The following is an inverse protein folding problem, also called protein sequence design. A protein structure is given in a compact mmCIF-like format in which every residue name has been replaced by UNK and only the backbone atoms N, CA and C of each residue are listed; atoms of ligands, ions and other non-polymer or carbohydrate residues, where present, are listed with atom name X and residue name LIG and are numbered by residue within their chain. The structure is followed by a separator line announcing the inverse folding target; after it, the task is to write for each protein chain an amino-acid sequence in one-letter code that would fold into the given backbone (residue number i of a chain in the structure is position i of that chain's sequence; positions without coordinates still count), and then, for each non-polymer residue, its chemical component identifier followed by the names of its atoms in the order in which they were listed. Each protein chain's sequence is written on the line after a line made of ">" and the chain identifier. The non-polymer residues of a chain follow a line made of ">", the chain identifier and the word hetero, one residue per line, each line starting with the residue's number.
data_IF_454484439617
#
_entry.id   IF_454484439617
#
_cell.length_a   1.000
_cell.length_b   1.000
_cell.length_c   1.000
_cell.angle_alpha   90.00
_cell.angle_beta   90.00
_cell.angle_gamma   90.00
#
_symmetry.space_group_name_H-M   'P 1'
#
loop_
_entity.id
_entity.type
_entity.pdbx_description
1 polymer ?
#
# COMPACT_ATOMS: atom_id res chain seq x y z
N UNK A 1 -13.58 37.49 32.61
CA UNK A 1 -14.19 36.19 33.08
C UNK A 1 -14.52 35.24 32.35
N UNK A 2 -15.47 35.58 31.21
CA UNK A 2 -15.76 34.62 29.54
C UNK A 2 -14.07 34.18 29.23
N UNK A 3 -13.59 35.09 28.58
CA UNK A 3 -11.65 34.63 28.21
C UNK A 3 -11.18 34.04 28.75
N UNK A 4 -11.18 33.81 30.37
CA UNK A 4 -10.24 32.90 30.74
C UNK A 4 -10.84 31.49 31.05
N UNK A 5 -11.85 31.69 30.99
CA UNK A 5 -12.34 30.00 30.34
C UNK A 5 -12.72 29.19 29.02
N UNK A 6 -12.80 30.43 28.43
CA UNK A 6 -12.60 29.68 26.74
C UNK A 6 -10.87 29.41 26.45
N UNK A 7 -9.98 30.33 27.26
CA UNK A 7 -8.59 29.83 27.24
C UNK A 7 -8.29 28.63 28.08
N UNK A 8 -9.09 28.36 28.88
CA UNK A 8 -8.74 27.22 29.88
C UNK A 8 -9.22 25.40 28.87
N UNK A 9 -10.52 25.90 28.23
CA UNK A 9 -11.26 24.71 27.62
C UNK A 9 -10.14 24.59 26.37
N UNK A 10 -9.56 25.64 25.77
CA UNK A 10 -8.50 25.66 24.50
C UNK A 10 -7.11 24.83 24.76
N UNK A 11 -6.76 25.17 26.18
CA UNK A 11 -5.61 25.02 26.70
C UNK A 11 -5.83 23.37 27.06
N UNK A 12 -6.58 22.69 27.52
CA UNK A 12 -7.44 21.60 27.67
C UNK A 12 -7.18 20.66 26.40
N UNK A 13 -7.95 20.87 25.84
CA UNK A 13 -8.64 20.64 24.10
C UNK A 13 -7.23 20.64 23.20
N UNK A 14 -6.42 21.09 23.78
CA UNK A 14 -4.82 21.29 22.83
C UNK A 14 -3.83 19.94 23.53
N UNK A 15 -3.81 19.21 24.58
CA UNK A 15 -3.43 18.12 24.99
C UNK A 15 -4.23 17.00 24.78
N UNK A 16 -5.21 17.29 24.97
CA UNK A 16 -6.16 15.71 25.14
C UNK A 16 -8.01 15.87 24.74
N UNK A 17 -8.51 15.34 23.60
CA UNK A 17 -10.26 15.56 23.76
C UNK A 17 -10.71 15.45 24.94
N UNK A 18 -11.90 16.12 25.34
CA UNK A 18 -12.64 16.01 26.61
C UNK A 18 -14.17 16.24 26.60
N UNK A 19 -14.95 15.74 27.59
CA UNK A 19 -16.15 15.41 27.79
C UNK A 19 -16.56 16.79 28.06
N UNK A 20 -18.00 17.49 27.75
CA UNK A 20 -18.06 18.75 29.10
C UNK A 20 -18.25 18.35 30.50
N UNK A 21 -18.33 17.15 30.91
CA UNK A 21 -17.84 16.89 32.51
C UNK A 21 -16.41 17.37 32.72
N UNK A 22 -15.54 16.81 31.87
CA UNK A 22 -13.68 16.97 32.36
C UNK A 22 -13.74 18.02 32.15
N UNK A 23 -13.84 18.92 30.84
CA UNK A 23 -13.96 20.42 30.58
C UNK A 23 -14.25 21.52 32.06
N UNK A 24 -15.98 20.57 32.71
CA UNK A 24 -16.32 21.54 34.04
C UNK A 24 -15.36 21.48 34.95
N UNK A 25 -15.07 20.50 35.51
CA UNK A 25 -14.28 20.12 36.46
C UNK A 25 -12.65 20.60 36.13
N UNK A 26 -12.25 20.54 34.66
CA UNK A 26 -10.87 21.04 34.23
C UNK A 26 -11.35 23.07 34.82
N UNK A 27 -12.22 23.21 34.28
CA UNK A 27 -12.48 25.12 34.35
C UNK A 27 -12.87 25.38 35.71
N UNK A 28 -12.70 24.34 36.54
CA UNK A 28 -13.76 24.99 37.89
C UNK A 28 -15.24 25.60 37.98
N UNK A 29 -16.28 24.88 37.04
CA UNK A 29 -17.42 25.84 37.02
C UNK A 29 -18.69 24.44 36.81
N UNK A 30 -19.40 24.96 36.67
CA UNK A 30 -20.63 24.02 36.12
C UNK A 30 -20.58 23.67 34.54
N UNK A 31 -21.36 22.46 34.07
CA UNK A 31 -21.74 22.09 33.26
C UNK A 31 -22.64 22.79 31.66
N UNK A 32 -23.45 23.80 32.49
CA UNK A 32 -24.17 24.71 32.05
C UNK A 32 -23.16 25.84 31.51
N UNK A 33 -22.20 26.29 32.08
CA UNK A 33 -21.25 27.92 31.74
C UNK A 33 -20.31 26.62 30.69
N UNK A 34 -19.81 25.34 30.53
CA UNK A 34 -18.90 25.13 29.76
C UNK A 34 -19.90 25.09 28.67
N UNK A 35 -21.34 24.22 28.51
CA UNK A 35 -21.82 24.41 27.15
C UNK A 35 -22.29 25.58 26.59
N UNK A 36 -22.64 26.90 27.25
CA UNK A 36 -22.83 27.94 26.67
C UNK A 36 -21.19 28.69 26.15
N UNK A 37 -19.52 28.55 26.83
CA UNK A 37 -18.53 28.33 26.58
C UNK A 37 -18.57 27.89 25.16
N UNK A 38 -18.58 26.78 24.81
CA UNK A 38 -18.38 25.40 24.06
C UNK A 38 -19.11 25.94 22.20
N UNK A 39 -20.50 26.60 22.48
CA UNK A 39 -21.58 26.69 21.42
C UNK A 39 -20.64 28.41 20.81
N UNK A 40 -19.93 29.45 21.47
CA UNK A 40 -19.23 30.25 21.20
C UNK A 40 -17.39 29.39 20.49
N UNK A 41 -17.63 28.82 20.37
CA UNK A 41 -16.09 27.95 19.86
C UNK A 41 -16.53 26.62 19.03
N UNK A 42 -17.77 26.86 18.44
CA UNK A 42 -18.46 25.77 17.78
C UNK A 42 -17.29 25.43 16.47
N UNK A 43 -16.76 26.64 15.70
CA UNK A 43 -16.20 26.90 14.02
C UNK A 43 -15.20 26.32 14.60
N UNK A 44 -14.27 26.15 16.12
CA UNK A 44 -12.75 25.66 16.08
C UNK A 44 -12.83 24.41 16.68
N UNK A 45 -14.25 23.91 16.88
CA UNK A 45 -14.39 22.80 17.54
C UNK A 45 -14.79 21.37 16.45
N UNK A 46 -14.82 19.95 16.96
CA UNK A 46 -15.35 19.17 16.18
C UNK A 46 -16.06 18.16 17.72
N UNK A 47 -17.22 17.57 17.08
CA UNK A 47 -17.95 16.57 18.04
C UNK A 47 -17.74 15.38 17.89
N UNK A 48 -17.32 14.17 18.09
CA UNK A 48 -17.90 12.34 18.30
C UNK A 48 -18.33 12.38 18.68
N UNK A 49 -19.60 11.37 18.75
CA UNK A 49 -20.40 10.22 19.69
C UNK A 49 -21.78 11.23 20.22
N UNK A 50 -22.57 11.00 21.10
CA UNK A 50 -23.91 11.51 21.44
C UNK A 50 -24.08 11.39 22.43
N UNK A 51 -24.58 12.19 23.59
CA UNK A 51 -25.17 12.61 24.71
C UNK A 51 -24.13 12.31 25.68
N UNK A 52 -23.98 11.08 26.39
CA UNK A 52 -22.82 10.62 27.91
C UNK A 52 -21.55 10.44 27.06
N UNK A 53 -21.42 9.91 25.59
CA UNK A 53 -20.14 9.65 25.01
C UNK A 53 -19.82 10.70 23.88
N UNK A 54 -20.65 12.38 23.98
CA UNK A 54 -19.70 13.14 23.54
C UNK A 54 -18.34 13.83 23.98
N UNK A 55 -17.83 13.53 22.80
CA UNK A 55 -16.21 14.15 23.01
C UNK A 55 -16.26 15.28 22.07
N UNK A 56 -15.42 16.68 22.58
CA UNK A 56 -14.93 17.68 21.99
C UNK A 56 -13.59 17.64 21.59
N UNK A 57 -13.33 18.16 20.30
CA UNK A 57 -12.15 18.28 20.01
C UNK A 57 -11.50 19.81 19.44
N UNK A 58 -10.60 20.15 19.60
CA UNK A 58 -9.93 21.14 19.25
C UNK A 58 -9.26 21.47 17.95
N UNK A 59 -9.64 22.27 16.73
CA UNK A 59 -9.03 21.94 15.20
C UNK A 59 -7.70 22.24 14.96
N UNK A 60 -7.00 21.17 14.64
CA UNK A 60 -5.79 21.37 13.83
C UNK A 60 -5.71 22.15 12.55
N UNK A 61 -5.14 23.61 12.60
CA UNK A 61 -4.96 24.38 11.23
C UNK A 61 -6.31 25.15 10.57
N UNK A 62 -6.96 24.75 9.71
CA UNK A 62 -8.04 25.98 9.07
C UNK A 62 -9.26 25.32 9.75
N UNK A 63 -10.26 26.58 9.15
CA UNK A 63 -11.85 26.18 9.83
C UNK A 63 -12.35 25.18 9.40
N UNK A 64 -12.22 25.10 7.72
CA UNK A 64 -12.73 24.01 7.30
C UNK A 64 -12.12 22.67 6.67
N UNK A 65 -13.19 21.68 6.74
CA UNK A 65 -12.96 20.24 6.71
C UNK A 65 -12.46 19.89 5.44
N UNK A 66 -11.81 18.91 5.60
CA UNK A 66 -11.44 18.75 3.93
C UNK A 66 -11.77 17.40 3.42
N UNK A 67 -12.52 18.02 2.39
CA UNK A 67 -13.10 16.95 1.88
C UNK A 67 -12.76 15.61 1.19
N UNK A 68 -13.09 14.48 1.60
CA UNK A 68 -12.73 13.26 0.87
C UNK A 68 -13.37 12.68 -0.44
N UNK A 69 -12.84 12.62 -1.41
CA UNK A 69 -13.44 12.35 -2.96
C UNK A 69 -13.28 10.32 -2.45
N UNK A 70 -14.51 9.83 -3.54
CA UNK A 70 -14.03 8.66 -3.86
C UNK A 70 -14.55 8.50 -5.10
N UNK A 71 -13.22 8.28 -6.03
CA UNK A 71 -13.79 7.53 -7.88
C UNK A 71 -14.71 6.23 -7.85
N UNK A 72 -15.17 6.21 -8.92
CA UNK A 72 -15.56 5.01 -9.12
C UNK A 72 -15.23 4.26 -9.97
N UNK A 73 -15.70 3.15 -9.97
CA UNK A 73 -14.87 2.26 -11.53
C UNK A 73 -15.66 2.78 -12.74
N UNK A 74 -16.97 3.67 -12.35
CA UNK A 74 -17.05 4.64 -14.05
C UNK A 74 -16.30 5.62 -14.39
N UNK A 75 -15.44 6.15 -13.03
CA UNK A 75 -14.79 6.69 -13.76
C UNK A 75 -15.24 8.21 -13.10
N UNK A 76 -16.30 8.25 -12.24
CA UNK A 76 -16.88 9.73 -11.39
C UNK A 76 -16.62 9.31 -9.88
N UNK A 77 -16.23 10.81 -9.49
CA UNK A 77 -15.76 11.34 -8.30
C UNK A 77 -17.05 11.86 -7.46
N UNK A 78 -17.53 10.89 -6.20
CA UNK A 78 -18.20 11.19 -5.44
C UNK A 78 -17.50 12.05 -3.92
N UNK A 79 -18.72 12.65 -3.19
CA UNK A 79 -18.04 13.05 -2.17
C UNK A 79 -18.47 12.16 -0.88
N UNK A 80 -17.14 11.51 -0.53
CA UNK A 80 -16.89 10.41 0.63
C UNK A 80 -17.19 10.86 1.83
N UNK A 81 -16.97 11.47 2.16
CA UNK A 81 -16.68 12.42 4.20
C UNK A 81 -15.79 13.70 3.78
N UNK A 82 -15.52 14.01 5.01
CA UNK A 82 -14.59 14.79 5.67
C UNK A 82 -13.61 14.42 6.71
N UNK A 83 -12.53 14.56 6.16
CA UNK A 83 -11.50 14.77 7.14
C UNK A 83 -11.25 15.92 7.72
N UNK A 84 -11.12 15.82 8.83
CA UNK A 84 -10.47 17.05 10.07
C UNK A 84 -9.30 16.66 11.16
N UNK A 85 -8.36 17.40 10.84
CA UNK A 85 -7.21 17.33 11.70
C UNK A 85 -7.54 17.89 12.70
N UNK A 86 -7.42 17.88 13.88
CA UNK A 86 -7.73 17.55 15.19
C UNK A 86 -6.29 17.94 16.86
N UNK A 87 -6.63 18.44 17.79
CA UNK A 87 -5.23 18.67 18.44
C UNK A 87 -5.44 17.20 19.63
N UNK A 88 -4.64 17.10 19.96
CA UNK A 88 -3.13 16.92 19.95
C UNK A 88 -2.33 16.51 18.63
N UNK A 89 -3.19 15.50 18.15
CA UNK A 89 -3.07 14.41 17.05
C UNK A 89 -4.41 13.83 16.40
N UNK A 90 -4.04 13.18 15.36
CA UNK A 90 -5.24 12.48 14.76
C UNK A 90 -6.26 13.37 13.75
N UNK A 91 -7.24 12.46 13.50
CA UNK A 91 -8.31 13.01 12.58
C UNK A 91 -9.48 12.83 12.82
N UNK A 92 -10.58 13.37 12.52
CA UNK A 92 -12.27 13.10 12.81
C UNK A 92 -12.47 13.16 11.47
N UNK A 93 -12.93 11.68 11.25
CA UNK A 93 -14.00 11.33 10.06
C UNK A 93 -15.20 11.68 9.85
N UNK A 94 -15.72 12.05 9.16
CA UNK A 94 -17.47 12.34 9.06
C UNK A 94 -17.56 11.50 7.16
N UNK A 95 -18.06 10.38 7.27
CA UNK A 95 -18.74 9.98 6.68
C UNK A 95 -20.49 9.68 5.96
N UNK A 96 -20.53 10.20 4.86
CA UNK A 96 -22.04 10.27 4.26
C UNK A 96 -22.35 8.71 4.61
N UNK A 97 -23.40 8.72 5.57
CA UNK A 97 -24.52 7.43 5.73
C UNK A 97 -23.78 6.84 6.94
N UNK A 98 -22.86 6.78 7.76
CA UNK A 98 -22.10 6.67 8.95
C UNK A 98 -23.12 7.38 10.33
N UNK A 99 -23.85 7.04 10.80
CA UNK A 99 -24.40 7.55 12.20
C UNK A 99 -23.20 8.75 13.06
N UNK A 100 -22.36 7.72 13.21
CA UNK A 100 -21.22 8.47 14.07
C UNK A 100 -19.93 8.88 13.42
N UNK A 101 -19.78 10.06 13.91
CA UNK A 101 -18.24 10.70 13.55
C UNK A 101 -17.16 9.75 14.35
N UNK A 102 -16.24 9.68 13.28
CA UNK A 102 -15.36 8.40 14.08
C UNK A 102 -13.50 9.17 14.15
N UNK A 103 -13.40 9.03 15.32
CA UNK A 103 -12.12 9.87 16.01
C UNK A 103 -11.00 8.75 15.72
N UNK A 104 -9.58 9.13 14.80
CA UNK A 104 -8.62 8.08 14.71
C UNK A 104 -7.11 8.80 15.28
N UNK A 105 -6.33 8.29 15.70
CA UNK A 105 -5.54 8.99 16.28
C UNK A 105 -4.02 8.99 15.40
N UNK A 106 -4.57 8.36 13.86
CA UNK A 106 -3.93 9.07 12.99
C UNK A 106 -5.02 8.85 11.72
N UNK A 107 -3.95 8.69 10.70
CA UNK A 107 -4.72 8.64 9.46
C UNK A 107 -5.48 7.14 9.84
N UNK A 108 -7.21 7.62 9.40
CA UNK A 108 -8.11 5.79 9.15
C UNK A 108 -7.03 5.24 8.37
N UNK A 109 -6.98 3.72 9.18
CA UNK A 109 -6.40 2.44 8.31
C UNK A 109 -6.68 2.06 6.67
N UNK A 110 -8.06 2.99 6.45
CA UNK A 110 -7.83 2.77 4.68
C UNK A 110 -7.69 3.67 4.12
N UNK A 111 -7.11 4.62 4.62
CA UNK A 111 -5.93 6.18 3.81
C UNK A 111 -4.81 5.78 4.28
N UNK A 112 -4.08 4.95 4.84
CA UNK A 112 -2.63 4.69 5.36
C UNK A 112 -1.67 3.97 4.15
N UNK A 113 -2.05 3.50 3.39
CA UNK A 113 -1.34 2.74 2.13
C UNK A 113 -1.57 4.25 0.84
N UNK A 114 -2.66 5.45 1.05
CA UNK A 114 -1.88 6.39 0.53
C UNK A 114 -0.71 7.51 0.82
N UNK A 115 0.00 6.88 2.08
CA UNK A 115 1.20 7.52 2.52
C UNK A 115 2.04 7.35 1.12
N UNK A 116 3.52 8.56 1.28
CA UNK A 116 4.09 8.60 -0.12
C UNK A 116 4.99 7.70 0.51
N UNK A 117 5.26 6.32 0.13
CA UNK A 117 6.48 5.31 0.31
C UNK A 117 7.37 4.71 -0.58
N UNK A 118 8.41 4.36 -0.72
CA UNK A 118 9.57 4.00 -1.47
C UNK A 118 9.96 5.29 -2.28
N UNK A 119 10.36 4.09 -3.44
CA UNK A 119 10.98 4.82 -5.02
C UNK A 119 9.82 6.47 -5.29
N UNK A 120 8.90 5.92 -5.44
CA UNK A 120 7.55 6.94 -6.42
C UNK A 120 7.51 8.14 -4.81
N UNK A 121 7.30 7.96 -3.53
CA UNK A 121 7.00 8.71 -2.11
C UNK A 121 8.34 9.23 -2.20
N UNK A 122 9.47 8.75 -2.33
CA UNK A 122 10.85 9.38 -2.15
C UNK A 122 10.82 11.18 -3.65
N UNK A 123 10.54 10.18 -4.32
CA UNK A 123 10.82 11.38 -5.94
C UNK A 123 9.48 12.41 -5.21
N UNK A 124 7.90 11.87 -4.72
CA UNK A 124 7.32 12.91 -4.40
C UNK A 124 7.52 13.77 -3.39
N UNK A 125 8.35 13.45 -2.36
CA UNK A 125 9.15 14.18 -1.39
C UNK A 125 9.70 15.50 -1.78
N UNK A 126 10.79 15.10 -2.87
CA UNK A 126 11.63 16.24 -3.10
C UNK A 126 11.24 16.90 -4.10
N UNK A 127 10.14 17.16 -4.99
CA UNK A 127 9.38 17.34 -5.75
C UNK A 127 8.34 18.60 -4.86
N UNK A 128 7.77 18.01 -3.60
CA UNK A 128 7.02 19.03 -2.53
C UNK A 128 8.00 19.67 -1.95
N UNK A 129 9.00 19.37 -1.31
CA UNK A 129 10.11 20.23 -0.56
C UNK A 129 10.96 21.34 -1.35
N UNK A 130 11.05 21.25 -2.55
CA UNK A 130 11.88 22.28 -3.83
C UNK A 130 10.27 23.64 -3.51
N UNK A 131 8.95 22.98 -3.89
CA UNK A 131 7.93 23.82 -3.84
C UNK A 131 7.77 24.34 -2.10
N UNK A 132 8.61 24.24 -1.05
CA UNK A 132 8.30 24.29 0.24
C UNK A 132 6.55 23.89 0.75
N UNK A 133 6.36 22.78 0.09
CA UNK A 133 4.89 22.00 0.54
C UNK A 133 5.23 21.41 2.14
N UNK A 134 6.11 20.59 2.37
CA UNK A 134 7.17 19.70 3.42
C UNK A 134 8.24 20.18 3.34
N UNK A 135 8.62 19.65 4.78
CA UNK A 135 9.43 20.56 6.16
C UNK A 135 10.96 20.14 5.46
N UNK A 136 11.20 19.12 5.43
CA UNK A 136 11.91 17.98 4.68
C UNK A 136 11.76 16.96 3.04
N UNK A 137 12.70 16.55 2.20
CA UNK A 137 12.43 15.77 1.68
C UNK A 137 12.57 14.04 1.96
N UNK A 138 13.29 13.87 3.16
CA UNK A 138 13.36 12.80 3.99
C UNK A 138 12.07 12.06 4.27
N UNK A 139 11.29 11.50 3.85
CA UNK A 139 9.86 10.80 4.09
C UNK A 139 10.11 10.02 5.58
N UNK A 140 11.24 9.39 6.38
CA UNK A 140 11.12 9.24 7.14
C UNK A 140 11.18 10.30 8.77
N UNK A 141 11.09 11.53 8.30
CA UNK A 141 11.00 12.20 9.71
C UNK A 141 10.14 13.23 9.49
N UNK A 142 8.87 12.85 8.06
CA UNK A 142 7.64 13.39 7.82
C UNK A 142 6.66 13.59 9.54
N UNK A 143 6.10 14.62 9.68
CA UNK A 143 5.35 14.76 10.88
C UNK A 143 4.02 14.52 10.24
N UNK A 144 2.95 14.29 11.12
CA UNK A 144 1.31 14.54 10.31
C UNK A 144 0.99 15.46 9.00
N UNK A 145 2.02 16.68 9.67
CA UNK A 145 1.42 17.88 8.57
C UNK A 145 1.90 17.72 7.49
N UNK A 146 3.30 17.24 7.33
CA UNK A 146 3.92 16.75 5.77
C UNK A 146 3.05 15.80 5.42
N UNK A 147 2.78 14.77 6.32
CA UNK A 147 2.21 13.73 5.19
C UNK A 147 0.69 14.25 4.44
N UNK A 148 -0.01 15.33 5.41
CA UNK A 148 -1.34 15.73 5.04
C UNK A 148 -1.20 16.53 3.51
N UNK A 149 -0.32 17.38 3.54
CA UNK A 149 0.17 18.52 2.78
C UNK A 149 0.32 17.15 1.35
N UNK A 150 1.31 16.20 1.73
CA UNK A 150 1.83 15.27 0.83
C UNK A 150 1.15 14.94 -0.03
N UNK A 151 -0.28 14.42 0.83
CA UNK A 151 -1.72 13.49 0.51
C UNK A 151 -2.43 14.54 -0.57
N UNK A 152 -2.45 16.18 0.11
CA UNK A 152 -3.49 16.98 -0.82
C UNK A 152 -2.42 17.46 -2.08
N UNK A 153 -1.31 17.19 -2.45
CA UNK A 153 -0.85 17.53 -3.81
C UNK A 153 -0.11 16.27 -4.42
N UNK A 154 -0.89 14.95 -3.92
CA UNK A 154 -0.83 13.70 -4.72
C UNK A 154 -1.83 13.84 -5.81
N UNK A 155 -0.67 13.92 -6.92
CA UNK A 155 -1.94 14.42 -8.52
C UNK A 155 -2.94 12.80 -8.85
N UNK A 156 -3.64 12.64 -7.87
CA UNK A 156 -4.70 11.53 -7.92
C UNK A 156 -3.94 10.27 -8.41
N UNK A 157 -2.31 10.49 -8.32
CA UNK A 157 -2.09 8.63 -8.85
C UNK A 157 -1.65 7.49 -7.85
N UNK A 158 -2.06 8.49 -7.20
CA UNK A 158 -1.93 7.21 -5.59
C UNK A 158 -3.08 5.74 -5.38
N UNK A 159 -2.73 4.79 -4.24
CA UNK A 159 -3.23 3.49 -4.94
C UNK A 159 -4.79 3.63 -4.44
N UNK A 160 -5.22 2.84 -4.91
CA UNK A 160 -7.01 2.97 -4.65
C UNK A 160 -7.57 3.89 -5.37
N UNK A 161 -8.74 4.53 -4.81
CA UNK A 161 -9.83 5.13 -5.13
C UNK A 161 -10.43 6.38 -4.25
N UNK A 162 -9.24 6.78 -3.33
CA UNK A 162 -9.32 8.11 -2.43
C UNK A 162 -8.98 9.35 -3.13
N UNK A 163 -8.96 10.35 -2.86
CA UNK A 163 -8.54 11.66 -2.80
C UNK A 163 -8.93 12.19 -1.95
N UNK A 164 -7.28 13.33 -1.87
CA UNK A 164 -8.03 13.93 -0.27
C UNK A 164 -7.83 15.62 -0.92
N UNK A 165 -9.08 16.10 -0.16
CA UNK A 165 -9.03 17.97 -0.28
C UNK A 165 -9.31 17.84 -1.64
N UNK A 166 -9.46 19.39 -2.09
CA UNK A 166 -10.02 19.84 -3.84
C UNK A 166 -8.94 19.81 -4.67
N UNK A 167 -7.74 20.50 -3.92
CA UNK A 167 -6.94 20.46 -4.54
C UNK A 167 -6.33 18.70 -5.61
N UNK A 168 -6.26 17.60 -4.90
CA UNK A 168 -6.46 16.42 -5.41
C UNK A 168 -7.35 16.00 -6.47
N UNK A 169 -8.30 16.38 -6.28
CA UNK A 169 -9.83 16.35 -6.65
C UNK A 169 -9.47 16.99 -8.01
N UNK A 170 -9.36 18.63 -7.91
CA UNK A 170 -9.45 19.52 -9.00
C UNK A 170 -7.94 18.78 -10.01
N UNK A 171 -7.30 18.58 -9.36
CA UNK A 171 -5.95 17.55 -10.10
C UNK A 171 -6.07 16.04 -11.14
N UNK A 172 -6.96 15.81 -9.86
CA UNK A 172 -7.75 14.57 -10.97
C UNK A 172 -8.88 14.96 -12.25
N UNK A 173 -9.24 15.64 -12.06
CA UNK A 173 -10.51 16.21 -13.34
C UNK A 173 -10.07 16.72 -14.44
N UNK A 174 -8.60 17.63 -13.95
CA UNK A 174 -7.67 17.92 -14.88
C UNK A 174 -7.09 17.02 -15.67
N UNK A 175 -6.19 16.06 -14.97
CA UNK A 175 -5.96 15.17 -15.50
C UNK A 175 -6.01 14.23 -16.56
N UNK A 176 -5.58 13.99 -17.92
CA UNK A 176 -5.82 13.72 -19.02
C UNK A 176 -4.62 12.34 -19.14
N UNK A 177 -4.95 10.76 -19.26
CA UNK A 177 -3.81 10.09 -19.16
C UNK A 177 -3.35 10.06 -20.45
N UNK A 178 -2.04 10.76 -20.72
CA UNK A 178 -1.76 10.65 -22.15
C UNK A 178 -1.40 8.94 -22.32
N UNK A 179 -1.86 8.48 -23.23
CA UNK A 179 -1.20 7.48 -23.86
C UNK A 179 0.45 7.50 -24.59
N UNK A 180 1.66 6.65 -23.52
CA UNK A 180 2.41 6.39 -24.41
C UNK A 180 2.47 5.05 -25.13
N UNK A 181 3.92 4.90 -25.75
CA UNK A 181 4.50 3.56 -25.96
C UNK A 181 5.50 2.50 -25.07
N UNK A 182 5.57 1.82 -25.52
CA UNK A 182 6.93 0.72 -24.76
C UNK A 182 8.65 1.35 -25.39
N UNK A 183 8.30 1.93 -26.14
CA UNK A 183 9.20 2.71 -26.85
C UNK A 183 9.59 4.22 -25.54
N UNK A 184 8.65 4.64 -24.97
CA UNK A 184 9.04 5.55 -24.15
C UNK A 184 9.47 5.44 -22.86
N UNK A 185 9.89 4.09 -22.67
CA UNK A 185 9.76 3.59 -21.37
C UNK A 185 11.13 4.35 -20.99
N UNK A 186 12.44 4.18 -21.92
CA UNK A 186 13.62 4.24 -21.82
C UNK A 186 13.51 5.69 -21.09
N UNK A 187 13.15 6.87 -21.80
CA UNK A 187 12.56 8.63 -21.33
C UNK A 187 12.68 8.60 -20.06
N UNK A 188 10.94 7.85 -19.96
CA UNK A 188 10.68 7.61 -18.73
C UNK A 188 11.07 7.33 -17.63
N UNK A 189 11.95 6.13 -17.97
CA UNK A 189 12.94 5.49 -16.42
C UNK A 189 14.10 6.69 -15.95
N UNK A 190 14.42 7.31 -17.23
CA UNK A 190 15.65 8.76 -16.67
C UNK A 190 14.66 9.70 -16.62
N UNK A 191 13.46 9.93 -16.35
CA UNK A 191 13.11 11.50 -16.01
C UNK A 191 12.67 10.67 -14.79
N UNK A 192 11.98 9.39 -14.23
CA UNK A 192 11.96 9.04 -12.93
C UNK A 192 13.39 8.53 -11.97
N UNK A 193 14.34 8.57 -12.74
CA UNK A 193 16.14 8.77 -12.01
C UNK A 193 16.56 9.67 -11.73
N UNK A 194 16.06 10.95 -12.75
CA UNK A 194 16.43 11.77 -12.26
C UNK A 194 16.08 12.94 -11.22
N UNK A 195 14.92 12.07 -10.71
CA UNK A 195 13.74 12.78 -9.17
C UNK A 195 15.40 11.71 -8.23
N UNK A 196 15.89 11.10 -8.27
CA UNK A 196 16.76 10.30 -6.93
C UNK A 196 18.01 11.25 -6.99
N UNK A 197 18.44 10.75 -5.82
CA UNK A 197 19.84 11.34 -5.47
C UNK A 197 20.73 10.23 -5.47
N UNK A 198 22.20 10.44 -6.71
CA UNK A 198 22.86 9.50 -6.62
C UNK A 198 22.75 8.70 -5.83
N UNK A 199 23.05 7.40 -5.29
CA UNK A 199 23.27 6.56 -4.30
C UNK A 199 22.44 6.22 -3.63
N UNK A 200 20.93 6.69 -3.48
CA UNK A 200 20.04 6.52 -3.13
C UNK A 200 18.86 5.00 -3.56
N UNK A 201 19.38 4.46 -4.64
CA UNK A 201 19.00 3.25 -5.35
C UNK A 201 19.93 2.24 -4.26
N UNK A 202 20.92 2.37 -3.23
CA UNK A 202 21.43 1.89 -2.71
C UNK A 202 20.42 0.56 -1.29
N UNK A 203 19.17 1.54 -1.44
CA UNK A 203 17.82 0.79 -0.59
C UNK A 203 17.52 -0.21 -0.60
N UNK A 204 17.53 -0.68 -1.33
CA UNK A 204 17.15 -2.15 -2.04
C UNK A 204 15.91 -2.35 -2.99
N UNK A 205 15.33 -1.01 -2.65
CA UNK A 205 13.47 -0.76 -3.34
C UNK A 205 13.31 -0.65 -5.26
N UNK A 206 12.95 -1.53 -5.57
CA UNK A 206 13.02 -0.89 -6.94
C UNK A 206 12.49 0.24 -7.76
N UNK A 207 13.66 0.55 -8.98
CA UNK A 207 12.64 1.79 -9.29
C UNK A 207 11.53 1.27 -10.47
N UNK A 208 10.47 2.38 -10.13
CA UNK A 208 9.24 2.31 -11.23
C UNK A 208 8.73 3.89 -11.24
N UNK A 209 8.03 3.07 -12.18
CA UNK A 209 7.16 4.60 -12.65
C UNK A 209 5.47 4.60 -12.83
N UNK A 210 4.74 5.03 -13.13
CA UNK A 210 3.18 4.97 -13.78
C UNK A 210 3.32 5.67 -15.27
N UNK A 211 2.62 4.79 -15.90
CA UNK A 211 2.02 4.67 -17.61
C UNK A 211 1.40 4.35 -17.74
N UNK A 212 0.67 4.93 -18.90
CA UNK A 212 -1.12 4.61 -19.70
C UNK A 212 0.11 3.66 -20.90
N UNK A 213 -0.33 2.81 -21.10
CA UNK A 213 0.21 2.16 -22.03
C UNK A 213 -1.54 1.06 -22.76
N UNK A 214 -1.57 0.93 -23.92
CA UNK A 214 -2.27 -0.05 -24.84
C UNK A 214 -3.89 0.39 -23.85
N UNK A 215 -3.99 1.47 -23.54
CA UNK A 215 -5.64 1.57 -22.81
C UNK A 215 -5.73 1.57 -21.20
N UNK A 216 -5.00 0.64 -20.87
CA UNK A 216 -4.48 0.21 -19.29
C UNK A 216 -3.48 1.85 -18.61
N UNK A 217 -3.68 1.32 -17.28
CA UNK A 217 -3.04 2.39 -16.18
C UNK A 217 -1.92 1.05 -16.08
N UNK A 218 -0.31 1.30 -16.13
CA UNK A 218 0.48 0.46 -15.76
C UNK A 218 1.36 1.06 -14.70
N UNK A 219 2.09 0.39 -13.58
CA UNK A 219 2.93 0.72 -12.87
C UNK A 219 4.11 -0.59 -13.58
N UNK A 220 5.24 0.29 -13.97
CA UNK A 220 6.59 -0.04 -14.80
C UNK A 220 7.46 -0.34 -14.05
N UNK A 221 7.73 -1.27 -13.00
CA UNK A 221 9.41 -1.92 -12.81
C UNK A 221 10.94 -1.74 -13.40
N UNK A 222 11.60 -1.28 -13.61
CA UNK A 222 12.95 -1.00 -14.51
C UNK A 222 13.92 -1.32 -13.73
N UNK A 223 15.33 -1.87 -13.98
CA UNK A 223 16.34 -2.12 -13.99
C UNK A 223 17.39 -0.68 -14.34
N UNK A 224 18.24 -0.60 -13.62
CA UNK A 224 19.76 0.01 -14.35
C UNK A 224 19.95 -0.59 -15.35
N UNK A 225 20.66 -0.10 -16.47
CA UNK A 225 21.60 -0.56 -17.29
C UNK A 225 22.44 -1.75 -17.55
N UNK A 226 21.90 -3.32 -17.46
CA UNK A 226 22.59 -4.70 -17.18
C UNK A 226 23.90 -4.79 -17.83
N UNK A 227 24.88 -3.82 -17.33
CA UNK A 227 26.07 -3.80 -17.76
C UNK A 227 26.97 -4.62 -16.67
N UNK A 228 26.74 -5.07 -15.45
CA UNK A 228 27.33 -6.33 -14.65
C UNK A 228 26.29 -7.40 -13.99
N UNK A 229 27.13 -8.17 -13.41
CA UNK A 229 26.30 -9.73 -12.52
C UNK A 229 25.20 -8.96 -11.70
N UNK A 230 25.30 -8.04 -11.27
CA UNK A 230 24.29 -7.16 -10.01
C UNK A 230 22.99 -6.68 -11.22
N UNK A 231 23.22 -6.09 -11.70
CA UNK A 231 22.29 -5.47 -12.63
C UNK A 231 21.62 -6.34 -13.47
N UNK A 232 22.41 -7.61 -13.83
CA UNK A 232 21.62 -8.62 -14.77
C UNK A 232 21.14 -9.47 -14.02
N UNK A 233 21.50 -9.64 -12.78
CA UNK A 233 20.51 -10.78 -11.80
C UNK A 233 19.19 -9.66 -11.11
N UNK A 234 19.16 -8.38 -11.33
CA UNK A 234 17.64 -7.61 -11.57
C UNK A 234 17.14 -7.57 -12.70
N UNK A 235 17.68 -8.14 -13.94
CA UNK A 235 16.76 -8.09 -14.64
C UNK A 235 16.26 -9.24 -14.75
N UNK A 236 16.92 -10.72 -14.34
CA UNK A 236 16.15 -11.64 -14.68
C UNK A 236 15.64 -12.00 -13.28
N UNK A 237 15.23 -11.33 -12.54
CA UNK A 237 14.70 -10.95 -11.64
C UNK A 237 13.00 -10.26 -11.71
N UNK A 238 13.18 -9.29 -12.53
CA UNK A 238 12.03 -8.98 -13.06
C UNK A 238 11.03 -10.00 -14.04
N UNK A 239 11.99 -10.71 -14.86
CA UNK A 239 11.20 -11.79 -15.97
C UNK A 239 11.01 -12.97 -14.86
N UNK A 240 11.41 -13.53 -13.61
CA UNK A 240 10.99 -14.23 -12.84
C UNK A 240 9.96 -13.51 -12.09
N UNK A 241 9.59 -12.47 -11.95
CA UNK A 241 8.20 -11.92 -11.30
C UNK A 241 7.18 -12.00 -12.62
N UNK A 242 7.66 -11.94 -13.75
CA UNK A 242 6.46 -12.03 -14.46
C UNK A 242 5.85 -13.75 -14.55
N UNK A 243 6.95 -14.43 -14.93
CA UNK A 243 6.74 -15.75 -15.05
C UNK A 243 6.03 -16.19 -13.69
N UNK A 244 6.44 -15.91 -12.46
CA UNK A 244 5.18 -16.28 -11.20
C UNK A 244 4.08 -15.47 -11.05
N UNK A 245 3.90 -14.57 -11.83
CA UNK A 245 2.39 -13.95 -12.20
C UNK A 245 2.10 -14.41 -13.12
N UNK A 246 2.41 -14.68 -14.44
CA UNK A 246 1.77 -15.91 -15.14
C UNK A 246 1.60 -17.50 -14.87
N UNK A 247 2.08 -18.11 -14.41
CA UNK A 247 2.38 -19.14 -13.47
C UNK A 247 0.66 -19.36 -12.56
N UNK A 248 0.96 -18.05 -11.48
CA UNK A 248 -0.53 -17.62 -10.74
C UNK A 248 -1.47 -18.06 -11.71
N UNK A 249 -1.57 -16.92 -12.73
CA UNK A 249 -3.03 -16.57 -13.70
C UNK A 249 -3.28 -18.17 -14.18
N UNK A 250 -2.57 -18.93 -14.65
CA UNK A 250 -2.68 -20.34 -15.32
C UNK A 250 -3.06 -21.27 -14.74
N UNK A 251 -2.92 -21.03 -13.15
CA UNK A 251 -3.92 -21.91 -12.48
C UNK A 251 -4.99 -21.21 -11.66
N UNK A 252 -5.36 -20.36 -12.12
CA UNK A 252 -6.68 -19.96 -12.07
C UNK A 252 -6.68 -18.34 -10.79
N UNK A 253 -5.62 -18.17 -10.51
CA UNK A 253 -5.24 -17.73 -9.20
C UNK A 253 -5.18 -16.14 -9.91
N UNK A 254 -6.03 -15.15 -9.31
CA UNK A 254 -5.74 -13.86 -9.73
C UNK A 254 -4.62 -13.14 -9.44
N UNK A 255 -3.64 -13.14 -10.56
CA UNK A 255 -2.55 -11.90 -10.36
C UNK A 255 -2.64 -10.86 -11.28
N UNK A 256 -1.36 -10.08 -11.07
CA UNK A 256 -1.24 -8.77 -12.14
C UNK A 256 -1.04 -9.27 -13.50
N UNK A 257 -1.43 -9.18 -14.40
CA UNK A 257 -1.17 -8.85 -15.65
C UNK A 257 -0.10 -8.21 -16.16
N UNK A 258 0.90 -8.69 -16.46
CA UNK A 258 2.69 -8.23 -16.79
C UNK A 258 3.14 -8.65 -18.02
N UNK A 259 3.94 -7.71 -18.87
CA UNK A 259 4.50 -8.02 -19.56
C UNK A 259 5.96 -7.32 -19.55
N UNK A 260 7.11 -8.15 -19.87
CA UNK A 260 8.40 -8.19 -19.77
C UNK A 260 8.78 -7.07 -21.52
N UNK A 261 9.63 -5.80 -21.24
CA UNK A 261 10.15 -5.26 -22.21
C UNK A 261 11.29 -5.13 -21.87
N UNK A 262 12.42 -5.37 -23.16
CA UNK A 262 13.81 -5.03 -22.81
C UNK A 262 14.25 -3.99 -24.11
N UNK A 263 14.61 -3.15 -23.60
CA UNK A 263 15.46 -1.61 -24.07
C UNK A 263 16.34 -1.19 -23.73
N UNK A 264 17.52 -0.88 -24.64
CA UNK A 264 18.70 -0.32 -24.09
C UNK A 264 19.80 -1.02 -23.26
N UNK A 265 19.60 -2.52 -23.30
CA UNK A 265 20.12 -3.22 -22.11
C UNK A 265 19.43 -2.90 -20.70
N UNK A 266 18.30 -2.33 -20.53
CA UNK A 266 17.33 -2.47 -19.01
C UNK A 266 16.32 -3.41 -19.44
N UNK A 267 15.78 -3.99 -18.61
CA UNK A 267 14.77 -4.78 -18.33
C UNK A 267 12.99 -3.76 -17.91
N UNK A 268 12.11 -4.41 -18.35
CA UNK A 268 11.05 -3.33 -17.20
C UNK A 268 9.79 -4.43 -17.19
N UNK A 269 9.49 -4.41 -16.35
CA UNK A 269 8.29 -5.27 -16.09
C UNK A 269 7.22 -4.57 -15.79
N UNK A 270 6.06 -4.37 -16.98
CA UNK A 270 4.87 -3.45 -17.16
C UNK A 270 3.94 -4.45 -16.64
N UNK A 271 3.56 -3.91 -15.42
CA UNK A 271 2.66 -4.36 -14.61
C UNK A 271 1.04 -3.52 -14.99
N UNK A 272 -0.28 -4.28 -15.01
CA UNK A 272 -1.70 -3.82 -15.13
C UNK A 272 -1.79 -3.08 -13.63
N UNK A 273 -2.34 -1.61 -13.52
CA UNK A 273 -2.75 -1.63 -11.86
C UNK A 273 -4.62 -2.20 -11.85
N UNK A 274 -4.22 -2.80 -11.22
CA UNK A 274 -5.45 -3.78 -10.72
C UNK A 274 -6.58 -2.92 -9.95
N UNK A 275 -6.11 -1.82 -9.45
CA UNK A 275 -6.94 -0.48 -8.71
C UNK A 275 -7.18 0.77 -9.80
N UNK A 276 -7.12 0.24 -11.03
CA UNK A 276 -7.40 1.22 -12.34
C UNK A 276 -8.60 0.48 -12.56
N UNK A 277 -9.48 1.26 -13.66
CA UNK A 277 -10.76 0.76 -14.62
C UNK A 277 -10.48 1.24 -15.71
N UNK A 278 -10.64 1.52 -17.08
CA UNK A 278 -10.21 2.32 -18.26
C UNK A 278 -9.48 3.45 -17.90
N UNK A 279 -9.17 4.50 -18.61
CA UNK A 279 -8.47 6.06 -18.20
C UNK A 279 -9.21 6.57 -17.28
N UNK A 280 -10.11 6.07 -16.25
CA UNK A 280 -10.31 7.43 -15.15
C UNK A 280 -11.13 6.39 -13.77
N UNK A 281 -11.45 5.11 -14.12
CA UNK A 281 -12.34 4.68 -13.14
C UNK A 281 -10.96 3.83 -12.39
N UNK A 282 -11.62 4.07 -10.60
CA UNK A 282 -10.74 3.63 -9.65
C UNK A 282 -11.88 2.53 -8.97
N UNK A 283 -10.60 1.67 -8.38
CA UNK A 283 -11.34 0.50 -7.29
C UNK A 283 -10.63 1.21 -5.62
N UNK A 284 -11.08 0.64 -4.68
CA UNK A 284 -10.36 1.00 -3.31
C UNK A 284 -9.92 -0.02 -2.72
N UNK A 285 -8.66 0.23 -2.46
CA UNK A 285 -7.46 -0.68 -2.24
C UNK A 285 -6.66 -0.24 -1.01
N UNK A 286 -7.13 -1.75 -0.11
CA UNK A 286 -5.76 -1.72 1.27
C UNK A 286 -5.21 -2.89 1.26
N UNK A 287 -4.03 -3.19 1.86
CA UNK A 287 -3.29 -4.07 2.36
C UNK A 287 -2.60 -4.97 3.40
N UNK A 288 -2.64 -5.96 3.48
CA UNK A 288 -2.64 -6.76 4.55
C UNK A 288 -2.04 -6.35 5.32
N UNK A 289 -1.27 -5.45 5.13
CA UNK A 289 -0.36 -4.51 6.68
C UNK A 289 -1.38 -3.80 7.37
N UNK A 290 -2.40 -3.10 6.74
CA UNK A 290 -3.36 -2.09 7.21
C UNK A 290 -4.35 -2.59 7.62
N UNK A 291 -4.88 -4.21 7.08
CA UNK A 291 -5.97 -4.69 7.76
C UNK A 291 -5.54 -5.47 9.05
N UNK A 292 -4.30 -5.52 9.07
CA UNK A 292 -3.93 -6.45 9.94
C UNK A 292 -3.63 -5.69 11.14
N UNK A 293 -3.52 -4.49 10.93
CA UNK A 293 -3.15 -3.19 11.85
C UNK A 293 -4.36 -2.70 12.69
N UNK A 294 -4.97 -3.01 11.90
CA UNK A 294 -6.85 -2.36 12.14
C UNK A 294 -7.51 -3.73 13.14
N UNK A 295 -7.39 -4.81 12.60
CA UNK A 295 -8.55 -6.07 13.03
C UNK A 295 -7.74 -7.47 13.73
N UNK A 296 -6.03 -7.47 13.82
CA UNK A 296 -5.67 -8.41 14.35
C UNK A 296 -4.85 -8.37 15.35
N UNK A 297 -4.07 -7.01 14.71
CA UNK A 297 -2.72 -6.41 16.00
C UNK A 297 -1.61 -7.32 16.18
N UNK A 298 -1.35 -8.24 15.53
CA UNK A 298 -0.61 -9.35 16.01
C UNK A 298 0.35 -9.56 14.58
N UNK A 299 2.29 -9.11 14.71
CA UNK A 299 2.77 -9.72 13.47
C UNK A 299 2.28 -11.24 13.49
N UNK A 300 2.11 -11.80 12.50
CA UNK A 300 2.47 -13.15 11.87
C UNK A 300 2.63 -12.89 10.36
N UNK A 301 2.34 -14.59 9.76
CA UNK A 301 2.32 -14.54 8.12
C UNK A 301 0.93 -14.58 7.80
N UNK A 302 1.01 -14.61 6.61
CA UNK A 302 -0.59 -14.23 5.86
C UNK A 302 -1.20 -15.48 6.03
N UNK A 303 -1.13 -16.41 6.24
CA UNK A 303 -2.10 -17.45 6.66
C UNK A 303 -2.57 -17.02 7.90
N UNK A 304 -2.09 -17.01 8.74
CA UNK A 304 -2.43 -16.68 10.04
C UNK A 304 -3.52 -15.69 10.28
N UNK A 305 -3.29 -14.13 9.64
CA UNK A 305 -3.93 -13.15 9.47
C UNK A 305 -5.28 -13.65 8.42
N UNK A 306 -4.81 -14.21 7.41
CA UNK A 306 -6.54 -14.58 6.74
C UNK A 306 -7.19 -15.42 7.64
N UNK A 307 -6.48 -16.34 8.26
CA UNK A 307 -7.70 -16.86 9.17
C UNK A 307 -8.14 -16.68 10.37
N UNK A 308 -7.85 -15.54 10.70
CA UNK A 308 -8.27 -14.38 11.87
C UNK A 308 -9.32 -13.78 10.90
N UNK A 309 -9.37 -13.16 9.79
CA UNK A 309 -10.00 -12.16 8.99
C UNK A 309 -11.22 -12.84 8.92
N UNK A 310 -11.00 -14.27 8.44
CA UNK A 310 -11.97 -15.47 8.16
C UNK A 310 -12.87 -15.72 9.14
N UNK A 311 -12.46 -15.78 10.21
CA UNK A 311 -13.51 -16.22 11.54
C UNK A 311 -14.26 -14.69 12.15
N UNK A 312 -13.47 -13.60 11.61
CA UNK A 312 -14.07 -12.24 11.52
C UNK A 312 -15.16 -11.72 10.84
N UNK A 313 -15.34 -12.75 9.81
CA UNK A 313 -15.76 -12.37 8.41
C UNK A 313 -15.95 -11.39 7.78
N UNK A 314 -14.24 -11.24 7.67
CA UNK A 314 -13.65 -9.54 6.80
C UNK A 314 -13.39 -10.21 5.19
N UNK A 315 -13.06 -11.68 5.63
CA UNK A 315 -12.90 -12.13 3.88
C UNK A 315 -13.95 -13.68 3.59
N UNK A 316 -13.87 -14.03 2.24
CA UNK A 316 -14.20 -15.21 2.53
C UNK A 316 -13.20 -16.03 2.49
N UNK A 317 -14.01 -17.53 2.60
CA UNK A 317 -13.26 -18.93 2.89
C UNK A 317 -12.39 -19.22 1.37
N UNK A 318 -12.65 -19.07 0.67
CA UNK A 318 -12.25 -19.17 -0.83
C UNK A 318 -10.82 -18.30 -1.16
N UNK A 319 -11.19 -17.07 -0.27
CA UNK A 319 -9.85 -15.56 -0.12
C UNK A 319 -9.00 -16.19 0.69
N UNK A 320 -9.34 -16.70 2.11
CA UNK A 320 -8.35 -17.43 2.98
C UNK A 320 -7.56 -18.66 2.96
N UNK A 321 -8.42 -19.50 1.54
CA UNK A 321 -7.64 -20.53 0.59
C UNK A 321 -6.78 -20.31 0.03
N UNK A 322 -7.00 -18.95 -1.00
CA UNK A 322 -6.27 -18.46 -1.44
C UNK A 322 -4.59 -17.99 -1.71
N UNK A 323 -4.88 -17.25 -0.10
CA UNK A 323 -3.97 -16.69 0.12
C UNK A 323 -2.74 -17.46 0.82
N UNK A 324 -3.80 -18.86 1.96
CA UNK A 324 -2.43 -20.03 2.14
C UNK A 324 -1.77 -20.63 0.89
N UNK A 325 -2.32 -20.72 -0.07
CA UNK A 325 -2.38 -21.56 -1.29
C UNK A 325 -0.65 -20.56 -2.14
N UNK A 326 -1.20 -18.81 -2.12
CA UNK A 326 -0.19 -17.91 -2.58
C UNK A 326 1.24 -18.09 -1.47
N UNK A 327 1.09 -17.77 -0.67
CA UNK A 327 2.42 -17.97 0.48
C UNK A 327 3.30 -19.02 0.54
N UNK A 328 2.07 -20.21 0.06
CA UNK A 328 2.57 -21.58 0.18
C UNK A 328 4.02 -21.56 -1.44
N UNK A 329 3.36 -20.85 -2.45
CA UNK A 329 3.88 -20.54 -3.82
C UNK A 329 5.09 -19.89 -3.88
N UNK A 330 4.88 -19.00 -2.84
CA UNK A 330 6.17 -17.89 -2.36
C UNK A 330 7.18 -17.74 -1.94
N UNK A 331 6.96 -18.94 -0.57
CA UNK A 331 7.81 -19.86 0.11
C UNK A 331 8.80 -20.53 -1.03
N UNK A 332 7.67 -21.81 -1.54
CA UNK A 332 8.35 -22.62 -3.12
C UNK A 332 9.20 -21.97 -3.83
N UNK A 333 8.73 -20.88 -4.45
CA UNK A 333 10.09 -20.00 -5.64
C UNK A 333 10.93 -19.05 -4.21
N UNK A 334 11.15 -19.32 -3.32
CA UNK A 334 12.08 -18.56 -2.57
C UNK A 334 11.77 -16.96 -2.51
N UNK A 335 10.40 -16.94 -2.25
CA UNK A 335 10.19 -15.76 -1.47
C UNK A 335 10.45 -15.12 -0.50
N UNK A 336 11.63 -14.35 -0.43
CA UNK A 336 12.34 -14.15 1.17
C UNK A 336 11.33 -13.04 1.46
N UNK A 337 10.59 -11.85 0.65
CA UNK A 337 10.12 -10.43 1.00
C UNK A 337 8.53 -10.40 0.90
N UNK A 338 7.55 -11.48 1.47
CA UNK A 338 6.57 -11.58 1.75
C UNK A 338 6.34 -10.66 3.07
N UNK A 339 6.17 -10.18 3.48
CA UNK A 339 5.83 -8.76 3.72
C UNK A 339 4.40 -8.52 3.37
N UNK A 340 3.89 -8.50 4.80
CA UNK A 340 2.32 -7.88 4.61
C UNK A 340 1.68 -6.46 4.02
N UNK A 341 2.28 -5.89 3.16
CA UNK A 341 2.42 -4.88 2.45
C UNK A 341 2.13 -5.21 0.88
N UNK A 342 2.80 -6.98 0.44
CA UNK A 342 2.39 -7.29 -1.22
C UNK A 342 1.20 -8.08 -0.95
N UNK A 343 0.43 -8.08 -0.34
CA UNK A 343 -1.16 -8.69 -0.37
C UNK A 343 -1.87 -7.44 -0.29
N UNK A 344 -2.93 -7.29 -0.88
CA UNK A 344 -4.23 -6.56 -1.16
C UNK A 344 -5.46 -6.93 -0.61
N UNK A 345 -6.46 -6.53 -0.67
CA UNK A 345 -7.64 -6.17 -0.45
C UNK A 345 -8.36 -5.16 -1.40
N UNK A 346 -9.66 -5.43 -2.23
CA UNK A 346 -10.60 -4.40 -2.01
C UNK A 346 -11.32 -4.02 -1.38
N UNK A 347 -11.38 -3.13 -1.07
CA UNK A 347 -12.36 -2.11 -0.10
C UNK A 347 -13.47 -1.61 -0.74
N UNK A 348 -14.57 -1.46 -0.54
CA UNK A 348 -15.32 -0.63 -0.79
C UNK A 348 -16.40 0.11 -0.13
N UNK A 349 -15.73 0.10 1.27
CA UNK A 349 -16.35 1.06 2.73
C UNK A 349 -17.28 0.12 2.82
N UNK A 350 -17.48 -1.11 3.19
CA UNK A 350 -18.27 -1.80 3.82
C UNK A 350 -17.35 -2.83 4.64
N UNK A 351 -18.37 -3.71 5.32
CA UNK A 351 -17.30 -5.15 5.76
C UNK A 351 -16.25 -5.72 5.32
N UNK A 352 -16.53 -6.09 4.14
CA UNK A 352 -16.20 -7.08 3.55
C UNK A 352 -14.91 -6.61 2.41
N UNK A 353 -13.93 -7.34 2.81
CA UNK A 353 -12.57 -7.59 2.36
C UNK A 353 -12.38 -8.56 0.94
N UNK A 354 -12.53 -8.30 -0.15
CA UNK A 354 -12.24 -9.29 -1.40
C UNK A 354 -10.60 -9.28 -1.72
N UNK A 355 -10.23 -10.34 -1.96
CA UNK A 355 -8.86 -10.31 -2.25
C UNK A 355 -8.50 -9.93 -3.96
N UNK A 356 -7.26 -8.98 -3.58
CA UNK A 356 -7.12 -8.07 -4.73
C UNK A 356 -5.84 -9.03 -5.72
N UNK A 357 -6.06 -8.54 -7.17
CA UNK A 357 -4.55 -9.98 -7.67
C UNK A 357 -3.49 -9.99 -6.51
N UNK A 358 -2.86 -10.77 -7.04
CA UNK A 358 -1.68 -11.02 -6.63
C UNK A 358 -0.19 -10.37 -7.43
N UNK A 359 1.03 -9.52 -6.23
CA UNK A 359 1.64 -8.88 -7.10
C UNK A 359 2.98 -9.06 -6.76
N UNK A 360 4.27 -8.35 -7.19
CA UNK A 360 5.24 -8.54 -6.25
C UNK A 360 5.87 -10.40 -5.57
N UNK A 361 5.62 -10.56 -6.83
CA UNK A 361 5.26 -12.78 -6.39
C UNK A 361 7.13 -12.54 -7.00
N UNK A 362 8.31 -13.23 -6.23
CA UNK A 362 9.85 -13.02 -7.11
C UNK A 362 11.05 -13.48 -5.86
N UNK A 363 12.11 -13.87 -6.48
CA UNK A 363 12.40 -14.81 -5.99
C UNK A 363 13.19 -14.43 -5.17
N UNK A 364 12.91 -13.39 -4.02
CA UNK A 364 14.04 -12.15 -3.70
C UNK A 364 15.15 -13.04 -2.39
N UNK A 365 15.24 -14.36 -2.22
CA UNK A 365 16.46 -14.94 -1.94
C UNK A 365 17.88 -14.48 -2.80
N UNK A 366 17.29 -14.59 -4.23
CA UNK A 366 18.92 -14.35 -5.09
C UNK A 366 18.83 -12.78 -5.92
N UNK A 367 17.98 -12.13 -4.81
CA UNK A 367 18.05 -10.48 -4.99
C UNK A 367 19.93 -10.16 -4.46
N UNK A 368 20.36 -9.38 -5.51
CA UNK A 368 21.72 -8.46 -4.57
C UNK A 368 21.35 -8.08 -3.47
N UNK A 369 22.70 -8.30 -2.20
CA UNK A 369 21.95 -7.66 -1.36
C UNK A 369 23.15 -6.67 -1.48
N UNK A 370 22.76 -5.35 -0.16
CA UNK A 370 23.64 -3.96 -0.38
C UNK A 370 24.82 -4.08 -0.48
N UNK A 371 25.93 -4.86 -0.17
CA UNK A 371 26.90 -5.34 -0.44
C UNK A 371 27.55 -5.36 -2.13
N UNK A 372 26.54 -5.82 -2.63
CA UNK A 372 26.46 -6.22 -3.86
C UNK A 372 27.24 -7.58 -3.78
N UNK A 373 26.68 -8.80 -2.39
CA UNK A 373 26.79 -9.58 -2.74
C UNK A 373 25.30 -10.65 -3.29
N UNK A 374 25.70 -12.01 -3.89
CA UNK A 374 24.40 -12.55 -4.70
C UNK A 374 24.76 -14.52 -3.95
N UNK A 375 23.37 -14.48 -3.71
CA UNK A 375 23.12 -16.42 -3.38
C UNK A 375 23.22 -16.34 -4.81
N UNK A 376 23.76 -17.87 -4.88
CA UNK A 376 23.24 -18.48 -6.00
C UNK A 376 22.77 -20.36 -5.48
N UNK A 377 22.00 -20.41 -4.38
CA UNK A 377 21.78 -21.54 -3.52
C UNK A 377 20.50 -20.81 -2.29
N UNK A 378 19.30 -21.53 -2.48
CA UNK A 378 18.96 -21.42 -1.18
C UNK A 378 18.07 -22.82 -0.99
N UNK A 379 17.53 -22.93 0.50
CA UNK A 379 16.84 -23.76 1.10
C UNK A 379 15.28 -23.54 1.52
N UNK A 380 14.56 -24.75 0.78
CA UNK A 380 13.63 -24.24 1.18
C UNK A 380 12.67 -24.78 2.65
N UNK A 381 12.28 -23.49 3.13
CA UNK A 381 11.24 -24.41 4.16
C UNK A 381 10.27 -24.11 4.69
N UNK A 382 10.10 -25.73 4.81
CA UNK A 382 8.43 -25.75 4.57
C UNK A 382 7.97 -25.90 6.15
N UNK A 383 6.94 -25.51 6.47
CA UNK A 383 6.12 -25.07 8.03
C UNK A 383 5.07 -25.45 8.18
N UNK A 384 4.20 -25.97 9.11
CA UNK A 384 3.04 -25.75 9.32
C UNK A 384 2.04 -24.82 9.64
N UNK A 385 2.90 -23.55 9.16
CA UNK A 385 1.85 -22.86 8.99
C UNK A 385 0.39 -22.78 8.81
N UNK A 386 0.29 -23.54 7.62
CA UNK A 386 -0.24 -24.04 6.95
C UNK A 386 -0.99 -25.33 6.72
N UNK A 387 -2.07 -26.16 6.59
CA UNK A 387 -2.33 -27.01 6.21
C UNK A 387 -1.83 -27.51 5.13
N UNK A 388 -1.46 -28.58 4.54
CA UNK A 388 -0.80 -29.62 3.85
C UNK A 388 -1.04 -29.89 2.48
N UNK A 389 -2.93 -29.47 2.38
CA UNK A 389 -2.87 -29.19 1.02
C UNK A 389 -2.63 -28.07 0.40
N UNK A 390 -2.47 -27.07 1.00
CA UNK A 390 -2.33 -25.86 0.28
C UNK A 390 -0.48 -25.38 -0.23
N UNK A 391 0.16 -26.53 0.71
CA UNK A 391 1.15 -26.90 0.29
C UNK A 391 1.51 -27.68 -1.44
N UNK A 392 0.30 -28.84 -1.04
CA UNK A 392 0.46 -29.89 -1.64
C UNK A 392 -0.07 -28.82 -3.45
N UNK A 393 -0.89 -27.48 -3.31
CA UNK A 393 -2.00 -27.22 -4.35
C UNK A 393 -0.99 -25.91 -4.91
N UNK A 394 0.28 -25.41 -4.30
CA UNK A 394 1.41 -24.81 -4.38
C UNK A 394 2.54 -25.77 -5.21
N UNK A 395 2.94 -26.55 -4.84
CA UNK A 395 3.74 -27.73 -5.22
C UNK A 395 4.02 -27.63 -6.93
N UNK A 396 2.85 -27.95 -7.39
CA UNK A 396 2.55 -28.14 -9.54
C UNK A 396 3.17 -26.60 -9.33
N UNK A 397 2.44 -25.51 -9.17
CA UNK A 397 2.63 -24.29 -9.67
C UNK A 397 4.25 -23.82 -9.45
N UNK A 398 5.16 -24.13 -8.60
CA UNK A 398 6.35 -23.87 -8.13
C UNK A 398 6.87 -24.65 -9.04
N UNK A 399 6.64 -25.68 -9.02
CA UNK A 399 7.46 -26.75 -10.20
C UNK A 399 7.48 -26.47 -11.72
N UNK A 400 6.28 -25.80 -12.14
CA UNK A 400 6.27 -24.95 -13.83
C UNK A 400 7.10 -23.77 -13.65
N UNK A 401 7.07 -23.17 -12.03
CA UNK A 401 7.92 -22.08 -12.42
C UNK A 401 9.19 -22.01 -12.63
N UNK A 402 9.51 -22.84 -11.66
CA UNK A 402 11.45 -23.36 -12.08
C UNK A 402 11.42 -24.12 -13.16
N UNK A 403 10.82 -24.67 -13.84
CA UNK A 403 10.81 -25.31 -15.09
C UNK A 403 11.45 -24.21 -16.23
N UNK A 404 9.91 -23.36 -16.32
CA UNK A 404 10.18 -22.41 -17.03
C UNK A 404 11.24 -21.50 -17.14
N UNK A 405 11.72 -20.91 -15.46
CA UNK A 405 12.62 -20.25 -15.50
C UNK A 405 14.17 -20.77 -15.67
N UNK A 406 14.23 -21.82 -15.86
CA UNK A 406 15.10 -22.61 -16.05
C UNK A 406 15.55 -22.75 -17.61
N UNK A 407 14.51 -22.70 -18.66
CA UNK A 407 14.51 -22.86 -19.96
C UNK A 407 14.26 -21.66 -20.59
N UNK A 408 14.13 -20.48 -19.59
CA UNK A 408 13.64 -19.49 -20.60
C UNK A 408 14.74 -18.61 -21.33
N UNK A 409 14.76 -18.48 -22.75
CA UNK A 409 15.83 -17.78 -23.35
C UNK A 409 16.41 -16.38 -23.48
N UNK A 410 15.42 -15.25 -22.53
CA UNK A 410 15.80 -14.40 -21.86
C UNK A 410 16.94 -14.32 -20.36
N UNK A 411 17.03 -15.44 -19.76
CA UNK A 411 17.44 -15.63 -18.15
C UNK A 411 18.65 -15.41 -18.35
N UNK A 412 19.96 -15.36 -17.49
CA UNK A 412 20.98 -14.76 -18.06
C UNK A 412 21.40 -16.58 -17.61
N UNK A 413 22.33 -17.19 -17.90
CA UNK A 413 23.16 -18.54 -17.90
C UNK A 413 23.26 -18.98 -15.97
N UNK A 414 23.21 -18.19 -15.60
CA UNK A 414 23.65 -18.16 -14.31
C UNK A 414 22.68 -18.28 -13.75
N UNK A 415 21.11 -17.38 -13.88
CA UNK A 415 19.94 -17.38 -13.28
C UNK A 415 19.29 -18.54 -13.96
N UNK A 416 19.73 -19.62 -15.35
CA UNK A 416 18.93 -20.48 -15.32
C UNK A 416 19.90 -21.70 -14.46
N UNK A 417 20.96 -21.35 -14.32
CA UNK A 417 21.49 -22.60 -13.38
C UNK A 417 21.38 -22.55 -11.78
N UNK A 418 21.00 -21.49 -11.20
CA UNK A 418 19.98 -21.07 -10.04
C UNK A 418 18.48 -21.87 -10.02
N UNK A 419 17.74 -21.56 -11.14
CA UNK A 419 16.46 -22.16 -11.60
C UNK A 419 16.49 -23.81 -11.41
N UNK A 420 17.46 -24.23 -11.88
CA UNK A 420 18.06 -26.02 -12.26
C UNK A 420 17.98 -26.34 -11.29
N UNK A 421 18.88 -25.38 -10.29
CA UNK A 421 19.40 -25.90 -8.38
C UNK A 421 17.99 -26.11 -7.72
N UNK A 422 16.93 -24.78 -7.80
CA UNK A 422 15.89 -24.85 -7.23
C UNK A 422 15.04 -25.71 -7.41
N UNK A 423 14.86 -25.92 -8.60
CA UNK A 423 13.76 -27.24 -9.27
C UNK A 423 14.31 -28.71 -8.53
N UNK A 424 15.68 -28.95 -8.43
CA UNK A 424 16.28 -30.34 -7.70
C UNK A 424 16.05 -30.13 -6.40
N UNK A 425 15.94 -28.94 -5.42
CA UNK A 425 15.52 -28.57 -4.56
C UNK A 425 14.22 -28.65 -4.10
N UNK A 426 13.47 -28.18 -4.55
CA UNK A 426 11.78 -28.57 -4.76
C UNK A 426 11.27 -30.44 -4.69
N UNK A 427 12.07 -30.75 -5.75
CA UNK A 427 12.04 -32.12 -5.47
C UNK A 427 12.30 -32.83 -4.62
N UNK A 428 13.08 -32.29 -3.99
CA UNK A 428 13.89 -32.91 -2.46
C UNK A 428 12.52 -32.59 -1.33
N UNK A 429 12.31 -31.81 -1.51
CA UNK A 429 11.08 -31.41 -0.53
C UNK A 429 9.19 -32.04 -0.81
N UNK A 430 9.72 -32.60 -2.19
CA UNK A 430 7.90 -33.65 -2.04
C UNK A 430 7.62 -34.63 -1.36
N UNK A 431 8.51 -35.60 -1.04
CA UNK A 431 8.12 -36.47 -0.07
C UNK A 431 7.80 -35.89 1.64
N UNK A 432 8.18 -34.64 1.65
CA UNK A 432 7.94 -33.98 2.89
C UNK A 432 6.55 -33.19 3.08
N UNK A 433 6.10 -32.04 2.04
CA UNK A 433 4.90 -31.97 1.46
C UNK A 433 3.57 -33.01 1.56
N UNK A 434 4.20 -34.12 0.55
CA UNK A 434 3.27 -35.12 0.31
C UNK A 434 2.59 -35.64 2.09
N UNK A 435 3.38 -35.38 2.87
CA UNK A 435 3.20 -36.40 4.58
C UNK A 435 2.69 -35.37 5.17
N UNK A 436 2.73 -34.09 4.59
CA UNK A 436 1.98 -33.10 5.46
C UNK A 436 0.15 -33.36 6.22
N UNK A 437 -0.13 -33.01 7.10
CA UNK A 437 -1.47 -33.51 7.40
C UNK A 437 -2.60 -32.31 6.48
#
# INVERSE_FOLDING_TARGET
>A
MTSSIIDAIIELLRRNPASSTELASFCGCDRSTITRQLKLLEAKLVTTGRARATRYYLRRGADADTALYRVAETGHAALFGSLIAVMPHGYVVKTAGETDDCFYDDLPWWLQDLRPQGFLGRNLAKALFSQGIVATDDIDYWQDKDIFNALLHAKGDSPGNLLLGSLSYQQWLQHQPAMVSEADFVKLATDAMAGEVVGSSAGGEQPKFCAFVDGAHRLVKFTEPATNANSQRWADLLLAEHLALTTLADFAIAATHSKIVKLEQRAFLSCERFDRVGAFGRKGLVSLRMVDMQFVGKPAEWPVIAQQLLQDKRITAQDAATIAVVWCFGRLIANTDMHTGNLSFYYAGDNELKLAPIYDMLPMAFAPLRSGAMASSHTFTISPVTEGKHWRQAYPMAERFWRQLAEHADASAEFRGIAQSMLLELQNKKQLIDRMA
#
